data_IF_971177131328
#
_entry.id   IF_971177131328
#
_cell.length_a   1.000
_cell.length_b   1.000
_cell.length_c   1.000
_cell.angle_alpha   90.00
_cell.angle_beta   90.00
_cell.angle_gamma   90.00
#
_symmetry.space_group_name_H-M   'P 1'
#
loop_
_entity.id
_entity.type
_entity.pdbx_description
1 polymer ?
#
# COMPACT_ATOMS: atom_id res chain seq x y z
N UNK A 1 -37.66 -55.66 21.88
CA UNK A 1 -37.52 -54.14 21.37
C UNK A 1 -36.99 -53.08 21.65
N UNK A 2 -35.95 -52.65 22.47
CA UNK A 2 -35.21 -51.94 21.91
C UNK A 2 -35.78 -50.31 22.90
N UNK A 3 -34.47 -50.33 23.76
CA UNK A 3 -33.17 -49.69 24.36
C UNK A 3 -33.79 -48.13 23.82
N UNK A 4 -33.09 -46.82 24.82
CA UNK A 4 -32.58 -46.49 25.76
C UNK A 4 -33.06 -45.16 25.90
N UNK A 5 -32.73 -44.30 27.23
CA UNK A 5 -31.43 -44.24 27.66
C UNK A 5 -30.81 -43.11 28.05
N UNK A 6 -31.00 -42.18 29.29
CA UNK A 6 -30.79 -40.84 29.51
C UNK A 6 -29.25 -40.73 29.30
N UNK A 7 -28.81 -39.66 29.15
CA UNK A 7 -27.09 -39.71 29.40
C UNK A 7 -27.21 -38.01 29.94
N UNK A 8 -26.56 -37.70 30.88
CA UNK A 8 -26.14 -36.40 31.03
C UNK A 8 -24.91 -35.66 30.91
N UNK A 9 -24.46 -34.53 30.02
CA UNK A 9 -23.49 -33.83 30.05
C UNK A 9 -22.94 -32.94 31.24
N UNK A 10 -21.82 -34.09 31.90
CA UNK A 10 -21.04 -33.46 32.70
C UNK A 10 -19.97 -32.54 31.92
N UNK A 11 -19.17 -31.80 33.14
CA UNK A 11 -17.86 -30.89 33.01
C UNK A 11 -16.77 -31.78 33.25
N UNK A 12 -15.90 -32.02 32.54
CA UNK A 12 -14.52 -32.76 33.04
C UNK A 12 -13.91 -32.12 33.77
N UNK A 13 -14.47 -32.83 35.31
CA UNK A 13 -13.21 -32.37 36.64
C UNK A 13 -11.93 -33.22 36.29
N UNK A 14 -10.84 -32.70 36.28
CA UNK A 14 -9.70 -33.33 35.96
C UNK A 14 -9.65 -34.40 37.38
N UNK A 15 -10.41 -34.98 37.00
CA UNK A 15 -9.58 -36.17 37.94
C UNK A 15 -8.12 -36.29 38.18
N UNK A 16 -7.47 -36.09 38.89
CA UNK A 16 -5.84 -36.50 39.49
C UNK A 16 -6.05 -37.39 40.05
N UNK A 17 -5.62 -38.76 39.06
CA UNK A 17 -5.17 -39.94 39.93
C UNK A 17 -4.43 -40.43 40.67
N UNK A 18 -4.23 -40.03 41.72
CA UNK A 18 -3.58 -40.42 42.26
C UNK A 18 -2.98 -41.76 42.22
N UNK A 19 -1.68 -41.57 41.81
CA UNK A 19 -0.96 -42.71 41.51
C UNK A 19 -0.37 -43.21 42.88
N UNK A 20 0.49 -43.88 43.49
CA UNK A 20 0.90 -44.74 44.58
C UNK A 20 2.17 -43.95 44.96
N UNK A 21 2.30 -43.19 45.94
CA UNK A 21 3.58 -42.59 46.43
C UNK A 21 4.63 -43.03 46.21
N UNK A 22 5.31 -43.18 45.21
CA UNK A 22 7.02 -42.68 45.58
C UNK A 22 7.66 -41.39 45.84
N UNK A 23 8.12 -41.21 46.20
CA UNK A 23 8.32 -39.35 47.02
C UNK A 23 9.98 -39.83 46.12
N UNK A 24 9.57 -38.42 44.79
CA UNK A 24 10.89 -38.16 44.06
C UNK A 24 12.11 -37.77 44.82
N UNK A 25 13.11 -38.38 44.39
CA UNK A 25 14.36 -38.55 45.43
C UNK A 25 14.93 -36.89 44.51
N UNK A 26 14.75 -36.52 43.59
CA UNK A 26 15.52 -35.16 42.94
C UNK A 26 14.45 -34.52 41.94
N UNK A 27 15.15 -32.64 42.14
CA UNK A 27 14.32 -32.50 40.87
C UNK A 27 14.41 -32.54 39.97
N UNK A 28 15.50 -32.96 39.41
CA UNK A 28 16.00 -33.99 38.60
C UNK A 28 14.92 -34.89 37.49
N UNK A 29 14.64 -35.62 38.61
CA UNK A 29 13.57 -36.98 38.02
C UNK A 29 12.26 -36.58 38.07
N UNK A 30 11.61 -35.50 38.25
CA UNK A 30 10.80 -34.79 38.09
C UNK A 30 10.55 -34.23 37.11
N UNK A 31 11.76 -33.44 36.14
CA UNK A 31 11.76 -32.71 35.32
C UNK A 31 12.42 -33.57 33.97
N UNK A 32 12.54 -35.11 33.86
CA UNK A 32 12.80 -35.49 33.00
C UNK A 32 11.93 -36.28 32.27
N UNK A 33 10.37 -36.23 32.26
CA UNK A 33 9.02 -37.02 31.39
C UNK A 33 8.73 -35.35 31.09
N UNK A 34 8.86 -33.96 31.25
CA UNK A 34 8.13 -32.98 31.52
C UNK A 34 8.63 -32.29 29.86
N UNK A 35 9.93 -32.84 29.34
CA UNK A 35 9.74 -31.47 27.72
C UNK A 35 9.21 -32.69 26.31
N UNK A 36 8.66 -34.21 27.07
CA UNK A 36 8.19 -35.02 25.91
C UNK A 36 7.00 -34.91 25.37
N UNK A 37 6.05 -34.31 27.31
CA UNK A 37 4.72 -34.30 27.17
C UNK A 37 4.63 -33.17 26.94
N UNK A 38 5.65 -32.12 27.00
CA UNK A 38 5.63 -30.64 26.31
C UNK A 38 5.37 -30.73 25.31
N UNK A 39 6.58 -31.03 24.52
CA UNK A 39 6.93 -31.09 23.07
C UNK A 39 5.27 -31.60 22.32
N UNK A 40 4.31 -32.43 22.62
CA UNK A 40 3.38 -33.14 22.15
C UNK A 40 2.52 -32.27 22.47
N UNK A 41 2.15 -31.57 23.58
CA UNK A 41 0.93 -30.60 24.04
C UNK A 41 1.14 -29.24 22.95
N UNK A 42 2.75 -29.14 22.61
CA UNK A 42 2.80 -28.06 21.77
C UNK A 42 2.83 -28.18 20.54
N UNK A 43 2.65 -29.27 19.96
CA UNK A 43 2.91 -30.27 18.74
C UNK A 43 1.04 -29.80 18.51
N UNK A 44 0.16 -30.20 19.31
CA UNK A 44 -0.96 -30.51 19.49
C UNK A 44 -1.89 -29.26 19.25
N UNK A 45 -1.42 -28.54 20.18
CA UNK A 45 -1.54 -26.48 20.19
C UNK A 45 -1.49 -25.77 18.80
N UNK A 46 -0.31 -26.63 18.49
CA UNK A 46 0.29 -25.87 17.01
C UNK A 46 -0.95 -26.16 16.26
N UNK A 47 -1.46 -27.86 15.82
CA UNK A 47 -2.45 -28.34 14.98
C UNK A 47 -3.63 -27.70 15.07
N UNK A 48 -4.56 -27.24 16.54
CA UNK A 48 -5.15 -26.67 16.59
C UNK A 48 -5.72 -25.01 15.94
N UNK A 49 -4.29 -24.50 15.83
CA UNK A 49 -4.24 -23.25 15.54
C UNK A 49 -3.85 -22.81 14.21
N UNK A 50 -3.45 -23.76 13.83
CA UNK A 50 -3.85 -23.81 11.79
C UNK A 50 -5.38 -22.91 11.50
N UNK A 51 -5.59 -22.10 10.28
CA UNK A 51 -6.08 -21.62 9.86
C UNK A 51 -6.05 -21.67 8.17
N UNK A 52 -7.19 -21.96 7.41
CA UNK A 52 -7.00 -22.26 6.49
C UNK A 52 -6.54 -20.76 5.45
N UNK A 53 -6.16 -20.23 4.50
CA UNK A 53 -5.38 -19.30 3.66
C UNK A 53 -6.69 -19.28 2.67
N UNK A 54 -6.79 -18.02 1.92
CA UNK A 54 -7.66 -17.88 0.51
C UNK A 54 -7.01 -19.07 -0.53
N UNK A 55 -6.00 -19.37 -0.53
CA UNK A 55 -5.32 -20.64 -1.23
C UNK A 55 -4.99 -22.06 -1.09
N UNK A 56 -5.87 -22.09 -0.31
CA UNK A 56 -6.01 -23.68 0.61
C UNK A 56 -4.90 -24.09 1.90
N UNK A 57 -4.30 -23.31 1.93
CA UNK A 57 -2.30 -23.40 2.69
C UNK A 57 -3.48 -23.36 3.86
N UNK A 58 -2.48 -24.50 5.21
CA UNK A 58 -2.44 -24.01 6.75
C UNK A 58 -1.51 -23.08 7.01
N UNK A 59 -1.83 -21.73 7.20
CA UNK A 59 -2.14 -20.95 7.78
C UNK A 59 -1.39 -20.60 9.32
N UNK A 60 -0.63 -20.74 10.19
CA UNK A 60 -0.92 -20.20 11.50
C UNK A 60 -0.29 -18.79 11.93
N UNK A 61 -0.60 -17.99 13.31
CA UNK A 61 -0.09 -16.93 13.92
C UNK A 61 1.30 -17.96 14.20
N UNK A 62 2.80 -16.70 14.02
CA UNK A 62 4.05 -17.25 14.69
C UNK A 62 3.93 -16.73 16.24
N UNK A 63 4.54 -17.40 16.72
CA UNK A 63 5.04 -17.17 18.52
C UNK A 63 5.76 -16.01 18.48
N UNK A 64 5.71 -15.44 19.70
CA UNK A 64 6.64 -14.39 19.87
C UNK A 64 8.01 -14.68 19.78
N UNK A 65 8.43 -16.07 20.39
CA UNK A 65 9.80 -16.57 19.78
C UNK A 65 10.51 -16.57 18.48
N UNK A 66 9.62 -17.21 17.90
CA UNK A 66 9.50 -17.04 16.15
C UNK A 66 9.96 -16.01 15.97
N UNK A 67 8.94 -14.97 16.11
CA UNK A 67 9.05 -13.40 15.71
C UNK A 67 10.23 -13.09 16.10
N UNK A 68 10.77 -13.07 17.06
CA UNK A 68 11.84 -12.49 17.72
C UNK A 68 13.37 -13.24 16.93
N UNK A 69 13.43 -15.12 16.91
CA UNK A 69 13.82 -15.52 16.55
C UNK A 69 14.29 -14.63 14.75
N UNK A 70 13.59 -14.83 14.33
CA UNK A 70 13.21 -14.20 12.62
C UNK A 70 13.79 -13.44 12.41
N UNK A 71 13.45 -11.83 13.53
CA UNK A 71 14.16 -10.70 12.96
C UNK A 71 15.43 -10.58 14.08
N UNK A 72 16.21 -11.21 14.62
CA UNK A 72 17.75 -11.62 14.97
C UNK A 72 18.21 -12.04 13.48
N UNK A 73 17.88 -12.88 13.59
CA UNK A 73 18.62 -13.77 11.91
C UNK A 73 18.81 -13.12 10.71
N UNK A 74 17.65 -12.37 10.57
CA UNK A 74 17.72 -11.42 9.29
C UNK A 74 18.38 -10.29 10.00
N UNK A 75 18.66 -9.76 10.80
CA UNK A 75 19.49 -8.42 11.30
C UNK A 75 21.29 -9.26 11.53
N UNK A 76 21.56 -10.59 11.34
CA UNK A 76 22.51 -11.29 10.80
C UNK A 76 22.95 -11.33 9.38
N UNK A 77 22.31 -11.17 8.98
CA UNK A 77 22.35 -11.24 7.05
C UNK A 77 22.79 -9.72 6.41
N UNK A 78 23.84 -10.19 6.23
CA UNK A 78 24.32 -9.24 4.96
C UNK A 78 23.77 -8.85 3.65
N UNK A 79 22.52 -9.38 3.66
CA UNK A 79 22.19 -9.19 2.00
C UNK A 79 20.56 -9.39 2.25
N UNK A 80 19.80 -7.54 1.55
CA UNK A 80 18.49 -7.15 2.03
C UNK A 80 18.12 -7.30 0.51
N UNK A 81 17.04 -8.52 0.33
CA UNK A 81 16.11 -8.35 -0.55
C UNK A 81 14.90 -7.44 -0.06
N UNK A 82 14.34 -6.77 -1.06
CA UNK A 82 13.35 -6.05 -0.74
C UNK A 82 12.13 -6.65 -0.04
N UNK A 83 11.68 -8.14 -0.69
CA UNK A 83 10.89 -8.97 0.07
C UNK A 83 10.75 -8.68 1.28
N UNK A 84 12.57 -9.17 1.95
CA UNK A 84 12.50 -9.82 3.07
C UNK A 84 12.22 -8.29 4.25
N UNK A 85 12.96 -7.25 3.39
CA UNK A 85 13.15 -6.25 4.30
C UNK A 85 11.34 -5.53 4.60
N UNK A 86 10.24 -5.61 3.69
CA UNK A 86 9.29 -5.87 3.92
C UNK A 86 8.57 -7.01 4.98
N UNK A 87 9.05 -7.74 4.58
CA UNK A 87 8.41 -9.05 5.92
C UNK A 87 9.21 -8.96 7.42
N UNK A 88 10.48 -8.10 7.43
CA UNK A 88 11.35 -7.96 8.55
C UNK A 88 10.64 -6.86 9.39
N UNK A 89 10.12 -5.89 8.35
CA UNK A 89 9.49 -4.82 9.15
C UNK A 89 7.83 -5.28 9.28
N UNK A 90 7.31 -6.87 8.58
CA UNK A 90 5.92 -6.78 9.28
C UNK A 90 5.76 -6.74 10.60
N UNK A 91 6.93 -8.38 10.82
CA UNK A 91 7.39 -9.04 11.88
C UNK A 91 7.48 -8.03 12.80
N UNK A 92 8.71 -6.76 12.81
CA UNK A 92 8.85 -5.47 13.81
C UNK A 92 7.33 -5.17 14.47
N UNK A 93 7.06 -4.85 13.21
CA UNK A 93 5.50 -3.94 13.92
C UNK A 93 4.50 -5.02 14.63
N UNK A 94 4.12 -6.37 14.29
CA UNK A 94 3.43 -7.47 14.69
C UNK A 94 3.98 -7.53 16.48
N UNK A 95 5.36 -7.34 16.84
CA UNK A 95 6.00 -7.37 17.86
C UNK A 95 5.37 -5.89 18.72
N UNK A 96 5.86 -4.93 18.03
CA UNK A 96 5.04 -4.11 19.15
C UNK A 96 3.73 -4.09 19.55
N UNK A 97 2.73 -4.38 17.95
CA UNK A 97 0.97 -4.34 18.54
C UNK A 97 0.90 -5.23 19.86
N UNK A 98 1.74 -6.55 19.93
CA UNK A 98 1.69 -7.35 20.59
C UNK A 98 2.57 -7.18 22.38
N UNK A 99 3.15 -6.18 22.02
CA UNK A 99 4.06 -5.30 23.59
C UNK A 99 2.44 -4.13 24.16
N UNK A 100 2.11 -3.50 22.82
CA UNK A 100 0.93 -2.16 23.33
C UNK A 100 -0.13 -2.82 23.55
N UNK A 101 -0.77 -4.42 23.81
CA UNK A 101 -2.01 -4.50 23.96
C UNK A 101 -3.04 -4.13 22.90
N UNK A 102 -3.00 -3.37 21.52
CA UNK A 102 -3.52 -3.05 20.38
C UNK A 102 -4.27 -4.21 20.14
N UNK A 103 -5.38 -4.53 19.97
CA UNK A 103 -6.50 -5.44 19.21
C UNK A 103 -6.05 -5.21 17.96
N UNK A 104 -5.92 -5.94 16.99
CA UNK A 104 -5.90 -5.75 15.41
C UNK A 104 -7.16 -4.93 15.21
N UNK A 105 -6.88 -3.79 13.47
CA UNK A 105 -7.95 -3.60 13.19
C UNK A 105 -8.79 -4.52 12.29
N UNK A 106 -10.11 -4.72 13.32
CA UNK A 106 -11.15 -5.78 12.40
C UNK A 106 -11.84 -3.92 11.61
N UNK A 107 -12.09 -4.34 10.33
CA UNK A 107 -12.41 -3.50 9.62
C UNK A 107 -14.06 -3.42 9.70
N UNK A 108 -13.80 -2.25 10.54
CA UNK A 108 -15.31 -2.31 10.59
C UNK A 108 -15.11 -0.48 10.67
N UNK A 109 -15.52 0.10 9.93
CA UNK A 109 -15.92 1.61 9.41
C UNK A 109 -16.87 2.41 10.45
N UNK A 110 -16.45 3.32 11.68
CA UNK A 110 -17.89 4.14 12.41
C UNK A 110 -17.73 5.66 11.34
N UNK A 111 -18.83 6.41 11.43
CA UNK A 111 -19.09 7.30 11.05
C UNK A 111 -18.97 8.52 11.97
N UNK A 112 -18.03 9.55 12.10
CA UNK A 112 -18.42 11.22 12.31
C UNK A 112 -18.21 11.63 13.55
N UNK A 113 -17.23 12.28 13.73
CA UNK A 113 -17.23 12.95 15.35
C UNK A 113 -16.28 14.63 14.30
N UNK A 114 -16.93 15.82 13.86
CA UNK A 114 -16.47 16.99 14.30
C UNK A 114 -16.38 17.26 15.56
N UNK A 115 -15.51 17.94 16.16
CA UNK A 115 -15.19 19.35 17.34
C UNK A 115 -13.76 19.59 17.41
N UNK A 116 -13.85 21.05 17.35
CA UNK A 116 -12.51 21.59 17.31
C UNK A 116 -12.94 22.18 18.97
N UNK A 117 -11.54 22.52 19.36
CA UNK A 117 -10.57 22.96 20.18
C UNK A 117 -9.31 22.78 20.91
N UNK A 118 -8.69 23.83 20.20
CA UNK A 118 -6.85 23.59 20.93
C UNK A 118 -6.87 24.47 21.63
N UNK A 119 -5.94 23.99 22.99
CA UNK A 119 -4.57 24.57 23.46
C UNK A 119 -3.76 23.47 24.20
N UNK A 120 -2.68 23.99 23.96
CA UNK A 120 -1.84 22.90 24.21
C UNK A 120 -0.07 23.19 24.42
N UNK A 121 -0.34 23.41 25.97
CA UNK A 121 0.81 23.90 26.13
C UNK A 121 2.21 22.81 26.35
N UNK A 122 3.08 22.84 25.65
CA UNK A 122 4.40 22.07 25.82
C UNK A 122 5.55 22.41 26.65
N UNK A 123 5.62 22.24 28.06
CA UNK A 123 6.43 23.00 28.91
C UNK A 123 7.21 21.61 29.58
N UNK A 124 8.21 20.81 29.15
CA UNK A 124 9.42 19.97 29.44
C UNK A 124 9.84 18.94 28.47
N UNK A 125 10.89 18.97 28.43
CA UNK A 125 12.21 17.92 28.02
C UNK A 125 13.12 18.61 27.72
N UNK A 126 14.05 18.95 28.24
CA UNK A 126 15.73 19.36 28.14
C UNK A 126 16.38 18.19 27.76
N UNK A 127 17.45 17.92 27.08
CA UNK A 127 18.48 16.80 27.09
C UNK A 127 19.86 17.61 27.51
N UNK A 128 20.44 16.95 28.24
CA UNK A 128 22.02 17.21 28.57
C UNK A 128 22.85 16.75 26.91
N UNK A 129 23.78 17.56 27.18
CA UNK A 129 25.41 18.24 26.67
C UNK A 129 26.50 16.61 26.06
N UNK A 130 26.94 16.95 25.21
CA UNK A 130 28.13 17.97 24.67
C UNK A 130 28.66 17.09 23.87
N UNK A 131 30.02 17.82 23.11
CA UNK A 131 29.91 18.39 21.98
C UNK A 131 30.79 18.29 20.90
N UNK A 132 30.15 18.02 19.64
CA UNK A 132 31.20 18.22 18.43
C UNK A 132 29.95 19.15 17.20
N UNK A 133 30.71 20.57 17.50
CA UNK A 133 30.58 22.01 16.38
C UNK A 133 29.72 21.60 15.42
N UNK A 134 28.75 21.41 15.49
CA UNK A 134 27.63 21.56 14.51
C UNK A 134 26.12 22.19 15.19
N UNK A 135 26.53 22.74 16.05
CA UNK A 135 25.30 23.06 17.92
C UNK A 135 24.47 23.82 17.27
N UNK A 136 25.21 25.26 16.64
CA UNK A 136 24.34 26.82 16.61
C UNK A 136 23.51 26.59 15.17
N UNK A 137 23.64 25.49 14.27
CA UNK A 137 22.35 25.40 13.22
C UNK A 137 21.87 24.29 13.55
N UNK A 138 22.02 23.47 14.13
CA UNK A 138 21.36 21.46 15.03
C UNK A 138 20.53 22.25 16.19
N UNK A 139 20.65 23.46 16.80
CA UNK A 139 19.89 24.06 17.83
C UNK A 139 19.17 24.98 17.35
N UNK A 140 19.56 25.78 15.90
CA UNK A 140 18.58 26.61 15.72
C UNK A 140 17.81 25.74 14.90
N UNK A 141 17.56 24.65 14.45
CA UNK A 141 16.98 23.77 13.67
C UNK A 141 15.56 23.19 14.80
N UNK A 142 16.88 22.71 16.07
CA UNK A 142 15.73 21.98 17.09
C UNK A 142 14.88 23.44 17.75
N UNK A 143 15.52 23.99 17.86
CA UNK A 143 13.97 25.76 18.07
C UNK A 143 13.17 25.64 16.83
N UNK A 144 13.31 25.81 15.67
CA UNK A 144 12.27 25.56 14.64
C UNK A 144 11.04 24.54 15.37
N UNK A 145 10.08 25.17 15.90
CA UNK A 145 9.26 24.14 16.61
C UNK A 145 7.66 24.20 15.69
N UNK A 146 7.81 25.02 14.74
CA UNK A 146 6.60 25.58 13.82
C UNK A 146 6.83 25.90 12.02
N UNK A 147 6.55 25.48 11.30
CA UNK A 147 6.92 26.09 9.88
C UNK A 147 5.61 26.47 9.52
N UNK A 148 5.46 27.92 8.99
CA UNK A 148 4.48 28.56 8.30
C UNK A 148 3.78 27.47 7.22
N UNK A 149 2.50 27.02 7.45
CA UNK A 149 1.53 26.36 6.74
C UNK A 149 2.00 25.99 5.22
N UNK A 150 1.99 27.54 4.67
CA UNK A 150 2.33 27.23 2.61
C UNK A 150 3.53 26.85 2.44
N UNK A 151 4.60 26.71 3.97
CA UNK A 151 6.38 26.10 3.41
C UNK A 151 6.56 24.39 4.40
N UNK A 152 4.89 24.26 4.81
CA UNK A 152 5.74 23.16 5.15
C UNK A 152 5.13 22.09 4.42
N UNK A 153 5.56 20.61 4.71
CA UNK A 153 5.28 19.23 3.94
C UNK A 153 3.85 19.29 4.01
N UNK A 154 2.84 19.60 5.14
CA UNK A 154 1.28 19.68 5.09
C UNK A 154 0.84 20.62 3.80
N UNK A 155 0.94 21.41 3.71
CA UNK A 155 1.30 22.51 2.63
C UNK A 155 1.24 21.79 1.24
N UNK A 156 2.62 21.36 1.14
CA UNK A 156 2.89 20.29 -0.20
C UNK A 156 1.49 18.93 -0.02
N UNK A 157 1.66 18.65 0.82
CA UNK A 157 0.69 17.31 0.69
C UNK A 157 -1.15 17.47 0.58
N UNK A 158 -1.42 18.27 1.32
CA UNK A 158 -3.04 18.72 1.55
C UNK A 158 -3.42 20.19 0.54
N UNK A 159 -2.11 20.88 0.81
CA UNK A 159 -2.82 22.33 0.13
C UNK A 159 -3.13 23.32 0.25
N UNK A 160 -3.11 24.77 0.20
CA UNK A 160 -4.42 25.51 0.76
C UNK A 160 -5.55 25.51 -0.17
N UNK A 161 -7.02 25.49 0.93
CA UNK A 161 -8.27 24.68 1.21
C UNK A 161 -8.82 25.75 -0.20
N UNK A 162 -8.20 26.70 -1.03
CA UNK A 162 -8.77 27.84 -1.68
C UNK A 162 -8.80 27.20 -3.31
N UNK A 163 -8.67 26.19 -3.34
CA UNK A 163 -8.50 25.64 -5.04
C UNK A 163 -10.65 25.67 -5.27
N UNK A 164 -11.00 26.54 -6.34
CA UNK A 164 -12.01 26.40 -6.76
C UNK A 164 -12.27 25.50 -7.47
N UNK A 165 -14.07 24.83 -7.59
CA UNK A 165 -14.30 23.67 -7.30
C UNK A 165 -13.80 22.77 -8.30
N UNK A 166 -13.02 22.19 -8.59
CA UNK A 166 -12.25 20.91 -9.17
C UNK A 166 -13.64 20.08 -9.85
N UNK A 167 -13.74 20.56 -11.44
CA UNK A 167 -14.35 19.30 -11.99
C UNK A 167 -13.76 17.68 -11.85
N UNK A 168 -14.22 17.17 -10.61
CA UNK A 168 -13.69 15.57 -10.52
C UNK A 168 -14.63 14.83 -11.05
N UNK A 169 -14.09 13.75 -11.64
CA UNK A 169 -14.41 12.68 -12.26
C UNK A 169 -15.14 11.70 -11.33
N UNK A 170 -14.59 11.23 -10.24
CA UNK A 170 -14.43 10.01 -9.05
C UNK A 170 -13.68 10.25 -7.69
N UNK A 171 -14.16 9.92 -6.76
CA UNK A 171 -13.34 9.79 -5.69
C UNK A 171 -13.29 7.87 -5.59
N UNK A 172 -12.06 7.60 -4.95
CA UNK A 172 -11.96 6.38 -4.97
C UNK A 172 -11.50 5.97 -3.27
N UNK A 173 -12.08 5.86 -2.41
CA UNK A 173 -11.87 5.28 -1.21
C UNK A 173 -11.55 3.78 -0.77
N UNK A 174 -11.64 3.01 -2.02
CA UNK A 174 -11.50 1.77 -1.97
C UNK A 174 -10.20 1.36 -2.34
N UNK A 175 -9.33 1.88 -2.86
CA UNK A 175 -7.79 1.73 -3.79
C UNK A 175 -7.08 1.84 -2.70
N UNK A 176 -6.67 1.27 -2.32
CA UNK A 176 -5.33 1.66 -1.28
C UNK A 176 -3.80 0.67 -2.06
N UNK A 177 -3.18 1.52 -2.40
CA UNK A 177 -1.81 1.34 -3.16
C UNK A 177 -0.90 0.67 -1.93
N UNK A 178 0.12 -0.26 -2.60
CA UNK A 178 1.47 -0.42 -1.74
C UNK A 178 2.19 0.44 -1.08
N UNK A 179 2.01 1.72 -1.56
CA UNK A 179 2.33 2.76 -0.59
C UNK A 179 1.60 3.31 0.52
N UNK A 180 0.42 3.21 -0.16
CA UNK A 180 -0.09 4.26 1.06
C UNK A 180 -0.15 2.59 2.57
N UNK A 181 -0.20 1.54 2.03
CA UNK A 181 -0.56 0.53 3.08
C UNK A 181 0.94 0.43 4.09
N UNK A 182 2.30 1.17 2.96
CA UNK A 182 3.66 0.83 4.08
C UNK A 182 3.61 2.66 4.75
N UNK A 183 2.89 3.37 4.47
CA UNK A 183 2.83 4.62 5.62
C UNK A 183 2.15 4.97 6.21
N UNK A 184 1.05 3.82 6.14
CA UNK A 184 0.43 3.26 7.25
C UNK A 184 1.05 2.50 8.19
N UNK A 185 1.54 1.31 7.80
CA UNK A 185 2.76 0.71 8.68
C UNK A 185 3.94 1.67 9.68
N UNK A 186 4.31 2.55 8.56
CA UNK A 186 5.04 3.30 8.85
C UNK A 186 4.38 4.69 10.37
N UNK A 187 3.55 4.82 10.09
CA UNK A 187 3.02 5.19 10.80
C UNK A 187 2.77 4.65 12.25
N UNK A 188 1.69 3.64 11.81
CA UNK A 188 1.34 2.64 12.95
C UNK A 188 2.64 2.58 14.11
N UNK A 189 3.73 1.60 13.85
CA UNK A 189 5.02 1.71 14.09
C UNK A 189 5.64 2.94 14.81
N UNK A 190 5.64 3.90 14.45
CA UNK A 190 5.80 5.26 14.81
C UNK A 190 5.19 5.46 16.51
N UNK A 191 3.68 5.51 16.12
CA UNK A 191 2.39 5.43 16.98
C UNK A 191 3.01 4.73 18.52
N UNK A 192 3.26 3.21 18.12
CA UNK A 192 3.82 2.29 19.39
C UNK A 192 4.71 2.97 19.87
N UNK A 193 5.70 3.22 19.31
CA UNK A 193 7.12 3.59 19.67
C UNK A 193 6.84 5.01 20.33
N UNK A 194 6.22 5.66 20.70
CA UNK A 194 5.91 6.82 21.07
C UNK A 194 4.10 7.36 21.70
N UNK A 195 4.01 6.49 22.72
CA UNK A 195 2.27 6.53 22.87
C UNK A 195 2.27 8.10 23.81
N UNK A 196 3.09 8.36 24.15
CA UNK A 196 3.18 9.69 25.26
C UNK A 196 2.90 10.85 24.46
N UNK A 197 3.49 10.83 22.94
CA UNK A 197 3.61 12.18 21.97
C UNK A 197 1.71 12.02 21.39
N UNK A 198 1.46 13.46 21.21
CA UNK A 198 0.59 13.37 20.29
C UNK A 198 0.42 13.17 19.31
N UNK A 199 -0.19 12.53 18.26
CA UNK A 199 -0.20 11.86 17.58
C UNK A 199 -1.30 12.75 16.22
N UNK A 200 -0.70 13.15 15.10
CA UNK A 200 -1.68 13.87 13.95
C UNK A 200 -2.50 12.78 13.92
N UNK A 201 -4.23 12.93 14.42
CA UNK A 201 -4.96 12.36 13.54
C UNK A 201 -5.24 12.97 11.97
N UNK A 202 -4.90 11.73 11.06
CA UNK A 202 -5.03 11.99 9.61
C UNK A 202 -6.12 11.48 9.23
N UNK A 203 -6.54 11.99 8.59
CA UNK A 203 -8.03 11.16 8.08
C UNK A 203 -7.57 10.25 6.25
N UNK A 204 -7.84 9.40 6.45
CA UNK A 204 -7.98 8.67 4.92
C UNK A 204 -8.52 9.15 3.83
N UNK A 205 -7.82 9.82 3.34
CA UNK A 205 -7.84 10.41 2.15
C UNK A 205 -7.82 9.39 0.51
N UNK A 206 -9.00 9.83 -0.26
CA UNK A 206 -9.44 9.13 -1.70
C UNK A 206 -8.35 9.59 -2.29
N UNK A 207 -7.93 8.45 -3.98
CA UNK A 207 -7.25 8.90 -5.02
C UNK A 207 -8.29 9.48 -5.48
N UNK A 208 -8.06 10.71 -6.58
CA UNK A 208 -8.99 11.57 -7.06
C UNK A 208 -8.81 12.03 -8.72
N UNK A 209 -9.95 11.28 -9.34
CA UNK A 209 -9.85 10.83 -10.81
C UNK A 209 -10.12 12.62 -11.04
N UNK A 210 -9.49 13.48 -11.83
CA UNK A 210 -9.67 14.27 -12.39
C UNK A 210 -8.84 14.84 -13.77
N UNK A 211 -9.69 15.63 -14.20
CA UNK A 211 -8.99 16.49 -16.03
C UNK A 211 -7.72 16.96 -15.54
N UNK A 212 -6.83 16.73 -16.50
CA UNK A 212 -5.35 17.78 -16.65
C UNK A 212 -5.62 18.95 -17.09
N UNK A 213 -4.91 19.75 -15.55
CA UNK A 213 -4.93 21.05 -15.58
C UNK A 213 -3.17 21.86 -15.63
N UNK A 214 -3.23 22.93 -15.45
CA UNK A 214 -1.81 24.08 -15.58
C UNK A 214 -0.95 22.95 -14.36
N UNK A 215 -1.65 22.94 -12.69
CA UNK A 215 -0.41 22.59 -12.05
C UNK A 215 -0.46 20.96 -11.80
N UNK A 216 -0.77 20.60 -12.90
CA UNK A 216 -0.99 19.15 -12.57
C UNK A 216 0.53 18.64 -13.58
N UNK A 217 0.78 20.24 -14.72
CA UNK A 217 1.60 19.65 -15.79
C UNK A 217 3.16 19.29 -15.26
N UNK A 218 3.87 20.24 -14.31
CA UNK A 218 5.16 19.85 -14.05
C UNK A 218 5.26 18.11 -13.02
N UNK A 219 4.32 17.82 -12.20
CA UNK A 219 4.58 16.63 -11.71
C UNK A 219 3.95 15.53 -12.67
N UNK A 220 3.17 15.64 -14.28
CA UNK A 220 2.94 15.07 -15.26
C UNK A 220 3.98 14.71 -16.06
N UNK A 221 4.79 15.75 -16.26
CA UNK A 221 6.09 15.57 -17.06
C UNK A 221 7.12 15.31 -16.48
N UNK A 222 7.34 15.39 -14.89
CA UNK A 222 8.28 14.55 -14.28
C UNK A 222 7.71 12.85 -13.98
N UNK A 223 6.62 12.63 -14.40
CA UNK A 223 6.31 11.10 -14.24
C UNK A 223 6.30 10.64 -15.74
N UNK A 224 5.86 11.48 -17.23
CA UNK A 224 6.09 10.47 -18.02
C UNK A 224 7.52 10.70 -18.52
N UNK A 225 8.45 11.71 -18.23
CA UNK A 225 10.00 11.47 -18.41
C UNK A 225 10.74 10.24 -17.73
N UNK A 226 9.99 9.78 -16.15
CA UNK A 226 10.79 8.64 -15.98
C UNK A 226 9.77 7.58 -16.23
N UNK A 227 9.02 6.88 -16.96
CA UNK A 227 7.83 5.86 -17.23
C UNK A 227 8.14 5.72 -19.07
N UNK A 228 8.50 6.57 -19.69
CA UNK A 228 9.08 6.70 -21.17
C UNK A 228 10.39 7.04 -21.48
N UNK A 229 10.35 8.35 -21.84
CA UNK A 229 11.69 9.45 -22.28
C UNK A 229 11.95 11.00 -21.96
N UNK A 230 13.01 10.93 -21.95
CA UNK A 230 12.81 12.58 -21.63
C UNK A 230 12.84 13.34 -22.69
N UNK A 231 12.13 14.68 -22.10
CA UNK A 231 11.57 15.61 -23.20
C UNK A 231 10.12 15.08 -23.30
N UNK A 232 9.11 14.64 -23.37
CA UNK A 232 8.00 14.74 -23.26
C UNK A 232 7.27 15.74 -22.65
N UNK A 233 6.78 16.78 -23.54
CA UNK A 233 6.08 18.02 -23.08
C UNK A 233 4.34 17.54 -23.88
N UNK A 234 3.43 17.65 -22.55
CA UNK A 234 1.74 17.39 -23.24
C UNK A 234 1.17 18.63 -22.57
N UNK A 235 1.85 19.87 -23.02
CA UNK A 235 1.15 21.25 -22.61
C UNK A 235 -0.10 21.46 -23.32
N UNK A 236 0.45 21.01 -24.75
CA UNK A 236 -0.72 21.08 -25.47
C UNK A 236 -1.91 20.33 -25.08
N UNK A 237 -2.30 18.87 -24.61
CA UNK A 237 -3.36 18.66 -24.05
C UNK A 237 -4.41 19.14 -23.16
N UNK A 238 -3.86 20.66 -22.83
CA UNK A 238 -4.87 21.51 -22.30
C UNK A 238 -5.67 22.07 -23.06
N UNK A 239 -5.26 22.70 -24.29
CA UNK A 239 -6.08 22.96 -25.51
C UNK A 239 -7.29 22.09 -26.19
N UNK A 240 -6.95 20.90 -26.19
CA UNK A 240 -7.51 19.79 -26.55
C UNK A 240 -8.77 19.15 -26.01
N UNK A 241 -9.43 19.84 -25.16
CA UNK A 241 -10.68 19.67 -24.52
C UNK A 241 -10.23 18.57 -23.94
N UNK A 242 -9.30 18.86 -22.66
CA UNK A 242 -8.74 17.73 -21.39
C UNK A 242 -10.21 17.01 -20.78
N UNK A 243 -11.29 17.80 -20.63
CA UNK A 243 -12.17 17.31 -19.94
C UNK A 243 -12.72 15.86 -20.81
N UNK A 244 -12.47 15.39 -21.96
CA UNK A 244 -12.60 14.24 -22.30
C UNK A 244 -11.69 13.55 -22.80
N UNK A 245 -10.39 14.05 -23.10
CA UNK A 245 -9.34 13.41 -23.31
C UNK A 245 -8.12 13.04 -22.51
N UNK A 246 -8.54 13.54 -21.00
CA UNK A 246 -6.94 13.43 -19.90
C UNK A 246 -8.15 12.93 -18.80
N UNK A 247 -7.23 11.92 -18.17
CA UNK A 247 -7.55 11.60 -16.73
C UNK A 247 -6.10 11.63 -16.05
N UNK A 248 -6.43 12.53 -14.96
CA UNK A 248 -5.18 12.36 -13.70
C UNK A 248 -5.40 11.59 -12.62
N UNK A 249 -4.87 10.96 -11.88
CA UNK A 249 -4.94 10.22 -10.75
C UNK A 249 -4.12 10.99 -9.67
N UNK A 250 -4.79 11.70 -8.88
CA UNK A 250 -3.98 12.29 -7.65
C UNK A 250 -4.17 11.64 -6.16
N UNK A 251 -3.41 11.36 -5.50
CA UNK A 251 -3.45 10.91 -4.28
C UNK A 251 -3.03 12.23 -3.25
N UNK A 252 -4.28 13.28 -2.37
CA UNK A 252 -4.37 14.32 -2.31
C UNK A 252 -3.48 15.21 -3.38
N UNK A 253 -2.32 15.91 -3.42
CA UNK A 253 -1.50 16.72 -3.86
C UNK A 253 -0.82 15.87 -5.10
N UNK A 254 0.00 14.80 -4.58
CA UNK A 254 0.57 13.87 -5.19
C UNK A 254 0.18 13.54 -6.72
N UNK A 255 0.24 13.50 -7.93
CA UNK A 255 0.00 13.34 -8.79
C UNK A 255 0.69 11.63 -8.86
N UNK A 256 -0.63 10.45 -9.25
CA UNK A 256 0.06 9.31 -8.80
C UNK A 256 -0.08 8.54 -10.38
N UNK A 257 -0.73 8.66 -11.34
CA UNK A 257 -1.23 8.46 -12.48
C UNK A 257 -1.90 9.79 -13.83
N UNK A 258 -1.59 9.45 -14.62
CA UNK A 258 -2.17 9.90 -15.65
C UNK A 258 -2.42 9.03 -16.83
N UNK A 259 -3.42 9.39 -17.69
CA UNK A 259 -3.63 9.04 -19.32
C UNK A 259 -4.30 9.80 -20.17
N UNK A 260 -3.34 10.14 -21.02
CA UNK A 260 -3.85 10.75 -22.17
C UNK A 260 -4.55 10.11 -23.49
N UNK A 261 -5.51 11.26 -23.98
CA UNK A 261 -5.40 10.82 -25.46
C UNK A 261 -5.52 11.49 -26.65
N UNK A 262 -5.29 11.51 -27.89
CA UNK A 262 -4.62 12.61 -28.70
C UNK A 262 -5.44 13.80 -29.11
N UNK A 263 -6.85 13.04 -29.53
CA UNK A 263 -8.07 14.35 -29.41
C UNK A 263 -9.25 13.26 -29.36
N UNK A 264 -10.63 14.34 -29.13
CA UNK A 264 -11.56 13.75 -29.13
C UNK A 264 -12.24 13.08 -30.50
N UNK A 265 -11.52 13.38 -31.52
CA UNK A 265 -11.67 13.05 -32.86
C UNK A 265 -10.85 11.59 -33.23
N UNK A 266 -9.30 11.78 -32.94
CA UNK A 266 -8.65 10.73 -33.04
C UNK A 266 -8.45 10.11 -31.81
N UNK A 267 -9.26 8.83 -31.11
CA UNK A 267 -9.61 8.34 -29.90
C UNK A 267 -8.36 7.24 -29.84
N UNK A 268 -7.00 8.18 -29.98
CA UNK A 268 -5.30 7.28 -29.76
C UNK A 268 -4.93 7.66 -28.23
N UNK A 269 -5.04 6.67 -27.61
CA UNK A 269 -4.09 6.66 -26.22
C UNK A 269 -2.86 7.21 -26.15
N UNK A 270 -2.36 8.11 -26.35
CA UNK A 270 -0.91 8.47 -26.45
C UNK A 270 -0.05 8.48 -25.29
N UNK A 271 -0.32 8.50 -23.95
CA UNK A 271 -0.36 8.19 -22.56
C UNK A 271 -0.91 7.30 -21.55
N UNK A 272 -0.48 6.67 -20.98
CA UNK A 272 -0.95 5.71 -19.50
C UNK A 272 0.09 5.56 -18.65
N UNK A 273 0.24 5.99 -17.91
CA UNK A 273 1.24 5.67 -16.72
C UNK A 273 0.84 5.62 -15.04
N UNK A 274 1.38 5.11 -14.22
CA UNK A 274 1.34 5.27 -12.96
C UNK A 274 2.08 5.25 -12.62
N UNK A 275 2.43 5.87 -11.19
CA UNK A 275 3.72 5.90 -10.46
C UNK A 275 4.08 4.98 -9.81
N UNK A 276 5.38 4.82 -9.98
CA UNK A 276 6.18 3.24 -9.71
C UNK A 276 5.94 3.21 -8.26
N UNK A 277 5.41 2.28 -7.38
CA UNK A 277 5.05 1.87 -6.24
C UNK A 277 3.59 2.02 -5.80
N UNK A 278 2.80 2.74 -7.11
CA UNK A 278 1.12 2.63 -7.04
C UNK A 278 0.80 1.95 -8.00
N UNK A 279 1.82 1.17 -8.74
CA UNK A 279 1.19 -0.20 -9.55
C UNK A 279 0.62 -1.43 -8.70
N UNK A 280 -0.27 -2.02 -9.19
CA UNK A 280 -1.09 -3.29 -9.12
C UNK A 280 -2.25 -2.52 -8.16
N UNK A 281 -2.74 -1.60 -8.02
CA UNK A 281 -3.91 -0.79 -7.03
C UNK A 281 -5.24 -0.53 -8.03
N UNK A 282 -5.15 -1.16 -9.32
CA UNK A 282 -6.16 -0.91 -10.21
C UNK A 282 -6.53 0.51 -10.82
N UNK A 283 -5.66 1.46 -10.44
CA UNK A 283 -5.04 2.72 -10.94
C UNK A 283 -5.50 2.70 -12.14
N UNK A 284 -4.26 2.25 -13.02
CA UNK A 284 -4.91 2.34 -14.50
C UNK A 284 -5.79 1.82 -15.34
N UNK A 285 -6.80 0.93 -14.02
CA UNK A 285 -7.78 0.34 -14.98
C UNK A 285 -8.99 1.43 -14.57
N UNK A 286 -9.14 1.94 -13.08
CA UNK A 286 -9.87 3.21 -13.46
C UNK A 286 -10.17 4.69 -14.20
N UNK A 287 -8.26 5.11 -14.40
CA UNK A 287 -8.30 6.01 -15.69
C UNK A 287 -8.73 5.04 -16.72
N UNK A 288 -8.71 4.06 -16.97
CA UNK A 288 -8.67 3.51 -18.97
C UNK A 288 -10.23 3.57 -18.65
N UNK A 289 -11.28 3.34 -17.86
CA UNK A 289 -12.26 3.09 -17.69
C UNK A 289 -13.02 4.29 -17.82
N UNK A 290 -12.50 5.68 -17.19
CA UNK A 290 -13.03 7.22 -17.17
C UNK A 290 -12.73 6.88 -18.68
N UNK A 291 -11.75 7.19 -19.26
CA UNK A 291 -11.09 7.54 -20.91
C UNK A 291 -12.43 7.06 -21.32
N UNK A 292 -12.66 5.88 -21.70
CA UNK A 292 -13.21 5.04 -22.33
C UNK A 292 -14.84 5.80 -22.20
N UNK A 293 -15.65 5.75 -20.90
CA UNK A 293 -16.72 6.07 -20.30
C UNK A 293 -16.91 7.92 -21.22
N UNK A 294 -16.00 8.50 -21.07
CA UNK A 294 -16.17 9.74 -21.81
C UNK A 294 -16.74 9.75 -23.37
N UNK A 295 -16.08 8.61 -23.79
CA UNK A 295 -15.86 8.94 -25.58
C UNK A 295 -16.65 7.82 -26.18
N UNK A 296 -17.81 7.78 -25.68
CA UNK A 296 -18.83 6.59 -26.25
C UNK A 296 -18.57 6.58 -27.85
N UNK A 297 -19.15 5.27 -27.78
CA UNK A 297 -19.43 4.82 -29.39
C UNK A 297 -18.35 5.17 -30.19
N UNK A 298 -16.50 5.30 -30.31
CA UNK A 298 -15.70 5.35 -30.86
C UNK A 298 -14.55 4.75 -29.97
N UNK A 299 -13.91 4.10 -31.95
CA UNK A 299 -13.17 3.11 -31.63
C UNK A 299 -11.79 3.72 -30.69
N UNK A 300 -11.37 3.07 -29.23
CA UNK A 300 -9.77 3.49 -28.89
C UNK A 300 -8.39 2.39 -29.53
N UNK A 301 -7.88 3.53 -30.03
CA UNK A 301 -6.41 2.93 -30.47
C UNK A 301 -5.62 2.82 -29.30
N UNK A 302 -4.55 2.32 -29.55
CA UNK A 302 -2.89 3.06 -28.89
C UNK A 302 -1.84 1.92 -29.25
N UNK A 303 -0.15 2.15 -29.21
CA UNK A 303 0.83 1.20 -29.12
C UNK A 303 0.86 1.04 -28.26
N UNK A 304 1.39 -0.32 -27.60
CA UNK A 304 2.22 -0.79 -27.08
C UNK A 304 3.11 -1.75 -27.01
N UNK A 305 4.59 -1.54 -26.20
CA UNK A 305 5.94 -2.28 -26.21
C UNK A 305 5.23 -3.76 -26.26
N UNK A 306 6.02 -4.51 -26.95
CA UNK A 306 5.87 -5.91 -27.26
C UNK A 306 6.18 -6.55 -25.85
N UNK A 307 6.72 -6.12 -24.52
CA UNK A 307 7.39 -6.48 -23.29
C UNK A 307 6.76 -6.12 -22.48
N UNK A 308 5.75 -5.29 -22.29
CA UNK A 308 4.96 -4.17 -21.32
C UNK A 308 3.66 -5.50 -21.05
N UNK A 309 3.82 -5.34 -19.36
CA UNK A 309 2.74 -6.11 -18.93
C UNK A 309 1.74 -5.50 -19.10
N UNK A 310 1.86 -4.19 -18.97
CA UNK A 310 0.24 -3.46 -19.45
C UNK A 310 -0.77 -4.22 -20.45
N UNK A 311 -0.18 -5.34 -21.84
CA UNK A 311 -0.91 -5.97 -22.66
C UNK A 311 -1.62 -6.44 -21.51
N UNK A 312 -1.57 -7.24 -20.42
CA UNK A 312 -2.64 -7.54 -19.78
C UNK A 312 -4.20 -6.71 -19.24
N UNK A 313 -3.42 -5.59 -18.82
CA UNK A 313 -4.71 -4.39 -18.76
C UNK A 313 -5.43 -4.30 -20.21
N UNK A 314 -4.90 -4.31 -21.11
CA UNK A 314 -5.83 -3.68 -22.08
C UNK A 314 -6.64 -5.05 -22.37
N UNK A 315 -6.02 -6.13 -22.82
CA UNK A 315 -6.44 -7.60 -23.07
C UNK A 315 -8.15 -7.33 -22.14
N UNK A 316 -7.67 -7.35 -20.76
CA UNK A 316 -9.13 -7.27 -20.10
C UNK A 316 -10.39 -6.21 -20.21
N UNK A 317 -10.07 -5.38 -20.96
CA UNK A 317 -10.32 -4.09 -21.59
C UNK A 317 -11.40 -4.39 -22.76
N UNK A 318 -10.75 -5.91 -23.64
CA UNK A 318 -11.53 -6.08 -24.81
C UNK A 318 -10.68 -5.67 -26.15
N UNK A 319 -9.71 -4.77 -26.05
CA UNK A 319 -8.90 -4.77 -27.09
C UNK A 319 -7.90 -5.37 -27.85
N UNK A 320 -8.05 -5.68 -29.09
CA UNK A 320 -7.58 -6.62 -29.73
C UNK A 320 -6.69 -6.11 -30.64
N UNK A 321 -5.32 -7.09 -30.44
CA UNK A 321 -4.10 -6.59 -31.40
C UNK A 321 -4.60 -6.76 -32.81
N UNK A 322 -4.21 -5.45 -33.40
CA UNK A 322 -4.90 -5.68 -35.07
C UNK A 322 -3.13 -5.64 -35.64
N UNK A 323 -2.08 -5.35 -35.14
CA UNK A 323 -1.09 -4.83 -35.80
C UNK A 323 0.14 -5.21 -34.85
N UNK A 324 1.38 -5.66 -35.63
CA UNK A 324 2.82 -5.79 -35.42
C UNK A 324 3.52 -5.17 -35.64
N UNK A 325 4.09 -3.97 -35.01
CA UNK A 325 5.17 -3.15 -35.84
C UNK A 325 6.49 -2.80 -35.39
N UNK A 326 7.40 -3.37 -35.93
CA UNK A 326 8.72 -4.11 -36.02
C UNK A 326 8.90 -2.23 -36.23
N UNK A 327 10.49 -1.94 -34.64
CA UNK A 327 10.88 -0.96 -34.62
C UNK A 327 10.42 0.44 -33.89
N UNK A 328 9.15 0.39 -33.76
CA UNK A 328 7.97 2.14 -33.16
C UNK A 328 8.85 2.02 -32.48
N UNK A 329 9.38 1.91 -31.24
CA UNK A 329 10.39 3.12 -30.42
C UNK A 329 11.81 3.32 -30.58
N UNK A 330 12.24 2.96 -32.14
CA UNK A 330 13.69 2.87 -32.13
C UNK A 330 13.91 4.28 -32.00
N UNK A 331 13.32 5.18 -32.69
CA UNK A 331 13.98 6.58 -32.74
C UNK A 331 13.56 7.35 -30.92
N UNK A 332 12.57 6.91 -29.97
CA UNK A 332 12.56 7.23 -28.98
C UNK A 332 13.47 7.02 -27.62
N UNK A 333 13.83 5.71 -27.76
CA UNK A 333 14.62 4.67 -26.79
C UNK A 333 15.85 4.98 -26.93
N UNK A 334 16.81 4.78 -26.03
CA UNK A 334 18.44 5.05 -26.01
C UNK A 334 18.68 3.43 -26.92
N UNK A 335 19.80 3.46 -27.91
CA UNK A 335 20.36 2.54 -28.70
C UNK A 335 20.97 1.50 -27.74
N UNK A 336 21.27 1.93 -26.23
CA UNK A 336 21.28 0.61 -25.55
C UNK A 336 20.41 0.32 -24.40
N UNK A 337 19.05 0.59 -24.55
CA UNK A 337 18.42 0.44 -23.50
C UNK A 337 17.82 -0.80 -24.10
N UNK A 338 17.38 -1.74 -23.03
CA UNK A 338 16.88 -3.44 -23.15
C UNK A 338 15.09 -3.35 -23.39
N UNK A 339 14.88 -2.48 -23.44
CA UNK A 339 13.61 -2.43 -23.54
C UNK A 339 12.96 -2.90 -25.17
N UNK A 340 11.96 -3.63 -25.57
CA UNK A 340 11.41 -3.77 -26.62
C UNK A 340 11.15 -2.56 -27.25
N UNK A 341 11.76 -2.68 -28.66
CA UNK A 341 11.63 -1.56 -29.48
C UNK A 341 10.15 -1.84 -30.48
N UNK A 342 9.79 -3.06 -30.44
CA UNK A 342 8.64 -3.34 -31.15
C UNK A 342 7.56 -2.95 -30.54
N UNK A 343 6.26 -3.28 -30.99
CA UNK A 343 4.79 -2.83 -30.93
C UNK A 343 4.13 -3.33 -31.15
N UNK A 344 2.71 -3.79 -30.55
CA UNK A 344 1.37 -4.12 -30.82
C UNK A 344 0.79 -2.74 -30.79
N UNK A 345 -0.56 -2.49 -32.24
CA UNK A 345 -1.41 -1.69 -32.48
C UNK A 345 -2.62 -2.57 -32.11
N UNK A 346 -3.27 -2.06 -30.87
CA UNK A 346 -3.74 -2.54 -29.89
C UNK A 346 -5.41 -1.67 -30.59
N UNK A 347 -6.43 -2.03 -30.41
CA UNK A 347 -7.65 -1.44 -30.70
C UNK A 347 -9.00 -2.34 -29.87
N UNK A 348 -9.64 -1.14 -28.87
CA UNK A 348 -11.18 -0.93 -28.74
C UNK A 348 -12.44 -1.01 -29.31
N UNK A 349 -12.72 -1.67 -30.09
CA UNK A 349 -14.16 -1.56 -31.04
C UNK A 349 -15.36 -1.39 -30.00
N UNK A 350 -15.80 -0.40 -29.96
CA UNK A 350 -17.06 0.18 -29.14
C UNK A 350 -18.26 -0.13 -30.25
N UNK A 351 -18.94 -1.64 -30.23
CA UNK A 351 -19.84 -2.05 -31.05
C UNK A 351 -21.24 -0.44 -31.43
N UNK A 352 -21.19 -0.52 -32.10
CA UNK A 352 -23.00 0.53 -32.12
C UNK A 352 -23.47 -1.02 -31.52
N UNK A 353 -24.40 -0.41 -30.24
CA UNK A 353 -25.83 -1.39 -29.60
C UNK A 353 -26.86 -0.66 -30.53
N UNK A 354 -26.99 -0.72 -32.02
CA UNK A 354 -28.54 -1.07 -32.71
C UNK A 354 -29.50 -1.18 -31.93
#
# INVERSE_FOLDING_TARGET
>A
MSCSGHTPFGNPCLVFRRRSEVEPTSVEELMEPLPSDYLLEKASYLLRSLQVDGKGNNVRRMSKYEISALIRQEAQSSTVSVERAVVTRKLKLDRERRLSGASLPRLEATPGALDGKEILDFSSLSPSSTPHQTFPILEALCKINRTPYESSFLSRHHGNTSHQMVKVLAFDYETISPWMALMGDLREHYRLLHPNRRQPSESVAPIVYSCLREWHLDQVHGLLHQMFWAGISVSDSLDYSPERCTVVACYKRLVVGVAILSSPQETYITYLAVKTGWEGSKIATNMLYHIIAMNPGKDISLHVSANNPAMLLYNRFGFKAEEFIVGFYEDYLDHQSHASKNAFRLRLRQGHRT
#
